data_IF_859540289502
#
_entry.id   IF_859540289502
#
_cell.length_a   1.000
_cell.length_b   1.000
_cell.length_c   1.000
_cell.angle_alpha   90.00
_cell.angle_beta   90.00
_cell.angle_gamma   90.00
#
_symmetry.space_group_name_H-M   'P 1'
#
loop_
_entity.id
_entity.type
_entity.pdbx_description
1 polymer ?
#
# COMPACT_ATOMS: atom_id res chain seq x y z
N UNK A 1 -14.96 11.33 23.00
CA UNK A 1 -14.36 10.37 22.40
C UNK A 1 -14.03 10.91 21.07
N UNK A 2 -12.63 10.75 21.12
CA UNK A 2 -11.90 11.72 19.84
C UNK A 2 -12.75 10.45 18.55
N UNK A 3 -12.72 11.12 17.77
CA UNK A 3 -13.13 10.43 16.29
C UNK A 3 -12.12 9.43 15.60
N UNK A 4 -12.40 8.35 15.11
CA UNK A 4 -11.70 7.74 14.74
C UNK A 4 -10.70 8.29 13.70
N UNK A 5 -9.23 8.02 14.08
CA UNK A 5 -8.30 8.78 13.79
C UNK A 5 -7.87 7.46 12.25
N UNK A 6 -8.07 7.80 11.24
CA UNK A 6 -6.93 6.41 10.19
C UNK A 6 -5.44 6.13 10.78
N UNK A 7 -5.07 5.04 10.79
CA UNK A 7 -3.96 4.64 11.01
C UNK A 7 -3.18 3.90 9.92
N UNK A 8 -1.62 4.05 10.01
CA UNK A 8 -0.64 3.01 8.98
C UNK A 8 -1.65 2.01 8.71
N UNK A 9 -2.02 1.28 10.12
CA UNK A 9 -2.46 -0.45 10.08
C UNK A 9 -4.01 0.19 9.44
N UNK A 10 -4.54 0.75 9.44
CA UNK A 10 -5.89 0.82 8.61
C UNK A 10 -5.75 1.00 6.75
N UNK A 11 -4.39 2.04 6.54
CA UNK A 11 -4.27 1.71 5.10
C UNK A 11 -3.65 0.43 4.89
N UNK A 12 -2.70 -0.25 5.52
CA UNK A 12 -1.89 -1.63 5.18
C UNK A 12 -3.57 -2.85 4.64
N UNK A 13 -4.34 -2.61 5.92
CA UNK A 13 -5.29 -3.65 5.67
C UNK A 13 -5.76 -3.44 4.23
N UNK A 14 -6.49 -2.36 3.78
CA UNK A 14 -6.99 -1.14 2.50
C UNK A 14 -5.89 -2.09 1.25
N UNK A 15 -4.74 -1.74 1.93
CA UNK A 15 -3.98 -2.45 0.46
C UNK A 15 -3.77 -3.48 0.17
N UNK A 16 -4.47 -4.22 1.08
CA UNK A 16 -4.22 -5.39 0.78
C UNK A 16 -5.20 -5.99 -0.35
N UNK A 17 -6.11 -5.35 -1.02
CA UNK A 17 -7.46 -5.71 -1.94
C UNK A 17 -5.97 -5.18 -2.98
N UNK A 18 -5.02 -4.63 -3.01
CA UNK A 18 -4.31 -4.15 -4.51
C UNK A 18 -3.12 -5.54 -4.80
N UNK A 19 -2.74 -5.56 -5.56
CA UNK A 19 -1.70 -6.87 -6.34
C UNK A 19 -1.30 -6.45 -7.56
N UNK A 20 0.15 -6.91 -7.08
CA UNK A 20 1.21 -6.86 -7.89
C UNK A 20 0.27 -7.84 -9.32
N UNK A 21 1.10 -6.65 -10.31
CA UNK A 21 0.49 -7.38 -12.00
C UNK A 21 1.68 -9.13 -12.03
N UNK A 22 2.35 -9.47 -11.31
CA UNK A 22 3.16 -10.73 -11.97
C UNK A 22 2.80 -11.59 -10.85
N UNK A 23 3.05 -11.33 -9.79
CA UNK A 23 2.50 -12.47 -8.46
C UNK A 23 1.53 -12.40 -8.21
N UNK A 24 0.74 -13.50 -7.61
CA UNK A 24 -0.72 -13.39 -7.41
C UNK A 24 -0.59 -13.16 -5.44
N UNK A 25 -0.35 -12.31 -5.59
CA UNK A 25 -0.36 -12.02 -3.93
C UNK A 25 -0.50 -9.93 -3.75
N UNK A 26 -1.10 -9.79 -2.33
CA UNK A 26 -1.23 -8.35 -2.29
C UNK A 26 0.15 -7.48 -2.16
N UNK A 27 0.37 -6.47 -1.87
CA UNK A 27 1.67 -5.45 -2.39
C UNK A 27 1.96 -5.38 -0.87
N UNK A 28 1.28 -5.96 0.05
CA UNK A 28 1.90 -5.17 1.66
C UNK A 28 2.43 -6.71 1.89
N UNK A 29 1.73 -7.55 1.84
CA UNK A 29 2.90 -9.31 1.83
C UNK A 29 3.65 -9.26 0.77
N UNK A 30 3.79 -8.70 0.03
CA UNK A 30 4.84 -8.58 -0.83
C UNK A 30 6.29 -7.95 -0.36
N UNK A 31 6.13 -6.90 0.26
CA UNK A 31 6.66 -6.09 0.74
C UNK A 31 6.81 -5.24 0.11
N UNK A 32 6.31 -4.92 -0.89
CA UNK A 32 6.75 -3.46 -1.65
C UNK A 32 6.54 -1.84 -0.90
N UNK A 33 5.66 -1.79 -0.12
CA UNK A 33 5.38 -0.44 0.68
C UNK A 33 7.06 -0.19 1.87
N UNK A 34 7.49 0.65 1.24
CA UNK A 34 9.05 0.81 1.98
C UNK A 34 8.36 2.19 3.11
N UNK A 35 7.61 2.98 2.61
CA UNK A 35 7.59 4.16 3.92
C UNK A 35 5.82 4.45 3.24
N UNK A 36 5.42 4.61 4.36
CA UNK A 36 3.33 5.25 4.81
C UNK A 36 3.85 6.58 5.61
N UNK A 37 3.20 7.65 5.35
CA UNK A 37 2.95 8.97 5.84
C UNK A 37 1.14 9.51 6.01
N UNK A 38 0.52 9.65 7.16
CA UNK A 38 -0.77 10.06 6.90
C UNK A 38 -0.48 11.81 7.41
N UNK A 39 -1.33 12.28 7.15
CA UNK A 39 -1.18 13.73 7.92
C UNK A 39 -2.77 14.52 7.51
N UNK A 40 -2.82 15.48 8.31
CA UNK A 40 -4.00 15.90 8.25
C UNK A 40 -4.68 16.12 7.01
N UNK A 41 -5.27 16.22 6.45
CA UNK A 41 -5.62 17.41 5.11
C UNK A 41 -6.62 18.33 5.73
N UNK A 42 -6.11 19.67 6.49
CA UNK A 42 -6.96 20.41 7.09
C UNK A 42 -7.54 21.66 5.65
N UNK A 43 -7.48 21.23 4.54
CA UNK A 43 -7.90 21.89 3.64
C UNK A 43 -8.91 21.28 2.69
N UNK A 44 -9.09 20.03 3.24
CA UNK A 44 -10.09 19.34 2.50
C UNK A 44 -11.95 19.77 3.37
N UNK A 45 -12.60 19.71 2.26
CA UNK A 45 -13.70 20.14 3.13
C UNK A 45 -14.51 19.73 3.63
N UNK A 46 -15.42 20.62 4.97
CA UNK A 46 -15.65 20.01 5.96
C UNK A 46 -14.52 19.77 7.00
N UNK A 47 -13.43 19.94 7.12
CA UNK A 47 -12.38 20.21 8.12
C UNK A 47 -12.89 20.83 9.07
N UNK A 48 -13.16 21.01 10.59
CA UNK A 48 -13.44 21.44 11.76
C UNK A 48 -15.04 21.31 11.93
N UNK A 49 -15.38 21.03 10.74
CA UNK A 49 -17.43 21.31 10.60
C UNK A 49 -17.51 19.88 11.86
N UNK A 50 -18.39 20.14 12.70
CA UNK A 50 -18.79 18.65 13.98
C UNK A 50 -18.91 17.83 13.50
N UNK A 51 -19.14 16.66 13.72
CA UNK A 51 -19.67 15.28 12.75
C UNK A 51 -18.94 15.22 11.66
N UNK A 52 -17.76 15.61 10.82
CA UNK A 52 -17.42 15.54 9.85
C UNK A 52 -16.13 15.21 10.24
N UNK A 53 -15.67 13.62 9.73
CA UNK A 53 -14.30 12.95 9.80
C UNK A 53 -13.57 13.34 9.47
N UNK A 54 -12.24 13.73 10.12
CA UNK A 54 -11.06 14.72 9.77
C UNK A 54 -10.74 13.62 8.61
N UNK A 55 -10.53 13.97 7.45
CA UNK A 55 -9.35 13.87 6.23
C UNK A 55 -8.02 14.11 6.04
N UNK A 56 -7.68 12.97 5.64
CA UNK A 56 -5.90 12.86 5.65
C UNK A 56 -5.22 12.70 4.26
N UNK A 57 -4.07 13.04 4.08
CA UNK A 57 -3.67 13.38 2.84
C UNK A 57 -2.33 11.48 3.41
N UNK A 58 -2.29 10.86 2.04
CA UNK A 58 -1.66 9.27 2.36
C UNK A 58 -0.29 9.73 1.29
N UNK A 59 0.72 9.67 1.84
CA UNK A 59 1.42 9.50 0.59
C UNK A 59 2.81 7.99 1.04
N UNK A 60 2.72 7.36 -0.50
CA UNK A 60 3.23 5.92 0.23
C UNK A 60 4.38 6.10 -0.80
N UNK A 61 5.65 5.11 -0.27
CA UNK A 61 6.93 5.04 -1.35
C UNK A 61 7.05 3.85 -1.60
N UNK A 62 6.90 3.24 -2.55
CA UNK A 62 6.81 2.55 -3.05
C UNK A 62 8.01 1.45 -4.14
N UNK A 63 8.22 0.34 -4.23
CA UNK A 63 9.09 -0.52 -4.96
C UNK A 63 8.52 -1.66 -5.63
N UNK A 64 8.05 -1.44 -6.80
CA UNK A 64 7.72 -2.39 -7.69
C UNK A 64 8.58 -3.81 -8.08
N UNK A 65 7.57 -4.91 -8.14
CA UNK A 65 8.20 -6.27 -8.17
C UNK A 65 9.22 -6.36 -9.66
N UNK A 66 8.20 -5.24 -10.44
CA UNK A 66 9.14 -5.41 -12.05
C UNK A 66 9.06 -3.69 -12.39
N UNK A 67 10.42 -3.40 -12.61
CA UNK A 67 10.54 -1.94 -12.38
C UNK A 67 10.22 -1.43 -14.17
N UNK A 68 8.62 -1.49 -14.40
CA UNK A 68 8.12 -1.12 -16.18
C UNK A 68 7.16 -0.36 -15.58
N UNK A 69 7.35 0.47 -16.81
CA UNK A 69 6.28 1.76 -16.62
C UNK A 69 4.72 1.41 -16.35
N UNK A 70 4.52 -0.13 -17.50
CA UNK A 70 2.91 -0.66 -17.08
C UNK A 70 2.66 -0.91 -15.65
N UNK A 71 3.90 -1.77 -15.24
CA UNK A 71 3.30 -2.24 -13.72
C UNK A 71 3.69 -1.12 -12.91
N UNK A 72 4.00 -0.26 -12.80
CA UNK A 72 4.22 0.90 -12.26
C UNK A 72 2.80 2.01 -12.06
N UNK A 73 2.53 2.04 -13.19
CA UNK A 73 0.73 2.64 -13.61
C UNK A 73 -0.13 2.11 -13.03
N UNK A 74 -0.11 0.37 -13.25
CA UNK A 74 -0.93 -0.67 -12.44
C UNK A 74 -1.28 -0.62 -11.03
N UNK A 75 -0.09 -0.28 -10.80
CA UNK A 75 0.20 0.01 -8.80
C UNK A 75 -0.80 0.89 -8.55
N UNK A 76 0.17 1.83 -9.12
CA UNK A 76 -0.46 3.66 -8.79
C UNK A 76 -2.12 3.62 -8.98
N UNK A 77 -2.22 3.22 -9.38
CA UNK A 77 -3.88 3.15 -10.02
C UNK A 77 -4.91 2.45 -8.84
N UNK A 78 -4.25 1.45 -9.06
CA UNK A 78 -5.09 0.39 -8.14
C UNK A 78 -5.26 1.21 -6.16
N UNK A 79 -3.88 1.71 -5.92
CA UNK A 79 -3.66 2.33 -5.13
C UNK A 79 -4.63 3.48 -4.10
N UNK A 80 -4.33 4.29 -5.81
CA UNK A 80 -5.04 5.54 -5.50
C UNK A 80 -6.39 5.00 -5.60
N UNK A 81 -6.94 4.22 -6.39
CA UNK A 81 -8.29 4.05 -6.44
C UNK A 81 -9.11 3.17 -5.38
N UNK A 82 -8.20 2.35 -4.61
CA UNK A 82 -8.64 1.51 -3.55
C UNK A 82 -8.45 2.73 -1.93
N UNK A 83 -7.79 3.41 -2.05
CA UNK A 83 -7.55 4.43 -1.28
C UNK A 83 -8.78 5.63 -0.92
N UNK A 84 -9.24 5.98 -2.28
CA UNK A 84 -10.18 6.80 -2.71
C UNK A 84 -11.57 6.53 -2.52
N UNK A 85 -12.01 5.42 -1.99
CA UNK A 85 -13.07 4.64 -1.40
C UNK A 85 -13.11 4.61 0.47
N UNK A 86 -12.04 5.36 0.92
CA UNK A 86 -11.90 5.48 2.19
C UNK A 86 -12.20 7.18 2.55
N UNK A 87 -13.29 7.09 3.51
CA UNK A 87 -13.75 8.06 3.60
C UNK A 87 -13.09 9.29 4.40
N UNK A 88 -12.01 8.73 4.83
CA UNK A 88 -11.01 9.35 6.13
C UNK A 88 -9.78 9.88 5.00
N UNK A 89 -9.81 9.49 3.74
CA UNK A 89 -8.74 9.86 2.77
C UNK A 89 -9.14 10.72 1.98
N UNK A 90 -8.48 12.22 1.74
CA UNK A 90 -8.32 13.26 0.75
C UNK A 90 -7.65 12.83 -0.58
N UNK A 91 -6.55 12.97 -0.34
CA UNK A 91 -5.81 12.59 -1.15
C UNK A 91 -4.75 11.39 -1.16
N UNK A 92 -4.48 10.72 -2.05
CA UNK A 92 -3.24 10.09 -2.14
C UNK A 92 -1.97 10.35 -3.12
N UNK A 93 -0.80 10.00 -2.76
CA UNK A 93 0.28 10.19 -3.78
C UNK A 93 1.37 8.80 -3.44
N UNK A 94 1.75 8.49 -4.16
CA UNK A 94 2.33 7.27 -4.74
C UNK A 94 3.81 7.17 -5.55
N UNK A 95 4.29 7.46 -4.46
CA UNK A 95 5.61 8.11 -4.92
C UNK A 95 7.08 6.60 -5.82
N UNK A 96 7.13 6.28 -6.66
CA UNK A 96 7.88 4.67 -6.97
C UNK A 96 9.12 4.95 -7.07
N UNK A 97 9.59 4.02 -6.38
CA UNK A 97 11.31 4.41 -5.67
C UNK A 97 12.34 3.47 -6.77
N UNK A 98 13.24 3.19 -7.31
CA UNK A 98 13.88 2.84 -8.09
C UNK A 98 14.94 2.13 -7.65
N UNK A 99 15.47 2.57 -6.56
CA UNK A 99 16.24 1.70 -5.33
C UNK A 99 16.10 1.58 -3.70
N UNK A 100 16.06 0.88 -3.15
CA UNK A 100 16.97 -0.16 -3.42
C UNK A 100 15.89 -1.29 -4.62
N UNK A 101 16.23 -2.21 -4.87
CA UNK A 101 15.71 -2.95 -5.86
C UNK A 101 14.87 -4.11 -4.94
N UNK A 102 13.39 -4.54 -5.20
CA UNK A 102 12.83 -5.35 -4.39
C UNK A 102 13.38 -6.94 -4.58
N UNK A 103 13.51 -7.96 -3.73
CA UNK A 103 13.84 -8.67 -3.80
C UNK A 103 12.72 -9.95 -2.90
N UNK A 104 12.91 -11.38 -3.10
CA UNK A 104 11.70 -12.32 -2.61
C UNK A 104 11.73 -12.38 -0.69
N UNK A 105 13.19 -11.66 -0.50
CA UNK A 105 13.33 -11.68 0.91
C UNK A 105 12.48 -10.88 1.64
N UNK A 106 11.73 -9.88 0.88
CA UNK A 106 10.80 -9.14 1.45
C UNK A 106 9.60 -8.98 1.72
N UNK A 107 9.17 -10.46 0.98
CA UNK A 107 7.98 -11.20 1.42
C UNK A 107 7.54 -11.53 2.62
N UNK A 108 7.03 -11.02 3.15
CA UNK A 108 5.90 -11.52 4.94
C UNK A 108 6.08 -12.94 4.63
N UNK A 109 6.01 -12.95 6.10
CA UNK A 109 5.38 -14.65 6.23
C UNK A 109 4.41 -15.47 6.20
N UNK A 110 3.41 -14.07 5.71
CA UNK A 110 1.86 -14.30 5.29
C UNK A 110 2.04 -14.43 3.59
N UNK A 111 2.60 -13.60 3.33
CA UNK A 111 2.46 -13.61 1.91
C UNK A 111 3.36 -15.05 1.25
N UNK A 112 4.42 -15.59 2.27
CA UNK A 112 4.85 -17.16 1.77
C UNK A 112 4.29 -17.93 1.60
N UNK A 113 3.10 -17.86 2.81
CA UNK A 113 2.01 -18.94 2.99
C UNK A 113 0.83 -18.91 1.95
N UNK A 114 0.76 -17.67 0.92
CA UNK A 114 -0.21 -17.32 -0.27
C UNK A 114 0.19 -17.58 -1.52
N UNK A 115 1.58 -17.71 -1.62
CA UNK A 115 2.45 -18.17 -2.65
C UNK A 115 3.28 -19.79 -2.69
N UNK A 116 2.76 -20.09 -1.25
CA UNK A 116 3.14 -21.41 -1.24
C UNK A 116 4.53 -21.68 -0.98
N UNK A 117 5.31 -20.75 -0.43
CA UNK A 117 6.44 -20.59 -0.24
C UNK A 117 6.95 -21.17 1.19
N UNK A 118 6.22 -21.26 2.05
CA UNK A 118 5.99 -21.94 3.23
C UNK A 118 6.85 -22.73 3.92
N UNK A 119 7.83 -22.03 4.25
CA UNK A 119 9.15 -22.98 5.36
C UNK A 119 9.81 -24.20 4.57
N UNK A 120 10.41 -23.47 2.98
CA UNK A 120 11.37 -23.90 2.28
C UNK A 120 11.68 -22.57 1.69
N UNK A 121 13.41 -21.77 1.97
CA UNK A 121 13.35 -20.79 1.47
C UNK A 121 14.24 -20.87 0.19
N UNK A 122 14.31 -22.21 -0.17
CA UNK A 122 14.88 -22.82 -1.56
C UNK A 122 14.25 -22.56 -2.52
N UNK A 123 12.63 -22.55 -2.34
CA UNK A 123 10.99 -22.21 -3.00
C UNK A 123 11.03 -20.95 -3.96
N UNK A 124 12.20 -20.08 -3.44
CA UNK A 124 11.39 -18.74 -3.20
C UNK A 124 12.61 -18.70 -4.66
N UNK A 125 13.73 -19.33 -5.30
CA UNK A 125 14.63 -19.73 -5.98
C UNK A 125 14.15 -19.91 -7.37
N UNK A 126 12.53 -20.68 -7.46
CA UNK A 126 12.25 -21.45 -8.15
C UNK A 126 11.42 -20.44 -9.21
N UNK A 127 11.72 -20.22 -10.38
CA UNK A 127 11.68 -19.49 -11.02
C UNK A 127 10.18 -19.08 -11.02
#
# INVERSE_FOLDING_TARGET
>A
MAAASITEADIRIALRDCYDPELPCNIVDLGLIRNLTITPDREAPGTGIPGVPQKHRVAIDLIPTNPTEAAEAHLRAQIINRLAGLETVSQTTVHILSTPSWTPLQITPAGRRILGLDGNPSLIQIR
#
